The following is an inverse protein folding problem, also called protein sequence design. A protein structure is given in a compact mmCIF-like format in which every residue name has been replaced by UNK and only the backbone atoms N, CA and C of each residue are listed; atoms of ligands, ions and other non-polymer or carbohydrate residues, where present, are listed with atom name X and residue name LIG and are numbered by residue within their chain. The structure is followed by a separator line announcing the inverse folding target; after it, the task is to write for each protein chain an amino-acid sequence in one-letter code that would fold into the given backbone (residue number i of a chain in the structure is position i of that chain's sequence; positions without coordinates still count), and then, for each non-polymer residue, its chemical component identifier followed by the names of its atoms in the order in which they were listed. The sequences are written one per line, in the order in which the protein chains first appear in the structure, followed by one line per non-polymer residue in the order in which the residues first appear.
data_IF_824389637017
#
_entry.id   IF_824389637017
#
_cell.length_a   1.000
_cell.length_b   1.000
_cell.length_c   1.000
_cell.angle_alpha   90.00
_cell.angle_beta   90.00
_cell.angle_gamma   90.00
#
_symmetry.space_group_name_H-M   'P 1'
#
loop_
_entity.id
_entity.type
_entity.pdbx_description
1 polymer ?
#
# COMPACT_ATOMS: atom_id res chain seq x y z
N UNK A 1 -73.87 1.10 -22.55
CA UNK A 1 -73.20 1.92 -21.55
C UNK A 1 -71.93 1.40 -20.53
N UNK A 2 -71.97 -0.20 -20.33
CA UNK A 2 -71.60 -0.57 -19.11
C UNK A 2 -70.43 -1.80 -19.47
N UNK A 3 -69.83 -1.78 -20.91
CA UNK A 3 -69.04 -2.61 -21.55
C UNK A 3 -67.58 -2.50 -21.04
N UNK A 4 -67.16 -1.20 -21.21
CA UNK A 4 -66.38 -0.28 -21.52
C UNK A 4 -65.49 0.11 -20.68
N UNK A 5 -66.15 -0.30 -18.84
CA UNK A 5 -65.42 0.06 -17.93
C UNK A 5 -64.75 -1.34 -17.29
N UNK A 6 -65.04 -2.04 -17.87
CA UNK A 6 -64.26 -3.77 -17.73
C UNK A 6 -63.13 -3.76 -17.68
N UNK A 7 -62.60 -3.22 -19.10
CA UNK A 7 -61.25 -3.47 -19.39
C UNK A 7 -60.20 -2.69 -18.99
N UNK A 8 -60.97 -1.70 -18.07
CA UNK A 8 -59.74 -0.40 -17.78
C UNK A 8 -59.12 -1.32 -16.33
N UNK A 9 -60.09 -1.72 -16.14
CA UNK A 9 -59.81 -2.49 -14.16
C UNK A 9 -58.60 -3.45 -14.51
N UNK A 10 -58.80 -4.56 -15.97
CA UNK A 10 -57.37 -5.28 -16.21
C UNK A 10 -56.47 -4.89 -16.35
N UNK A 11 -55.97 -3.47 -17.03
CA UNK A 11 -55.08 -2.91 -17.72
C UNK A 11 -54.04 -2.36 -16.58
N UNK A 12 -55.02 -1.96 -15.13
CA UNK A 12 -54.31 -0.91 -14.20
C UNK A 12 -53.54 -2.16 -13.17
N UNK A 13 -54.85 -3.01 -13.11
CA UNK A 13 -53.73 -4.23 -12.50
C UNK A 13 -52.54 -4.78 -13.28
N UNK A 14 -52.62 -5.00 -14.44
CA UNK A 14 -51.15 -5.63 -15.13
C UNK A 14 -50.09 -4.75 -15.00
N UNK A 15 -50.47 -3.56 -14.84
CA UNK A 15 -49.38 -2.65 -14.36
C UNK A 15 -48.41 -1.96 -13.29
N UNK A 16 -49.34 -2.69 -11.88
CA UNK A 16 -48.90 -2.72 -10.56
C UNK A 16 -47.71 -3.59 -10.48
N UNK A 17 -47.58 -4.77 -11.06
CA UNK A 17 -47.25 -6.29 -10.75
C UNK A 17 -45.81 -6.15 -11.38
N UNK A 18 -45.61 -4.94 -12.28
CA UNK A 18 -44.16 -5.13 -12.97
C UNK A 18 -43.29 -4.03 -11.47
N UNK A 19 -43.48 -3.55 -11.29
CA UNK A 19 -42.92 -2.79 -10.08
C UNK A 19 -42.18 -2.99 -8.85
N UNK A 20 -42.44 -4.89 -8.76
CA UNK A 20 -41.94 -5.29 -7.36
C UNK A 20 -40.62 -5.74 -7.42
N UNK A 21 -40.41 -6.11 -8.72
CA UNK A 21 -38.94 -7.07 -9.11
C UNK A 21 -37.82 -6.44 -9.62
N UNK A 22 -37.94 -4.85 -9.46
CA UNK A 22 -36.50 -4.23 -9.40
C UNK A 22 -36.22 -4.15 -7.82
N UNK A 23 -35.64 -5.85 -7.26
CA UNK A 23 -34.80 -6.09 -6.35
C UNK A 23 -33.50 -4.71 -5.96
N UNK A 24 -33.33 -4.16 -4.98
CA UNK A 24 -31.95 -3.51 -4.67
C UNK A 24 -30.93 -3.97 -5.62
N UNK A 25 -30.98 -3.40 -6.61
CA UNK A 25 -29.81 -3.17 -7.31
C UNK A 25 -28.34 -3.61 -6.74
N UNK A 26 -27.77 -4.75 -6.13
CA UNK A 26 -26.44 -4.91 -5.81
C UNK A 26 -25.71 -3.96 -5.84
N UNK A 27 -25.29 -3.04 -4.64
CA UNK A 27 -24.46 -1.51 -5.11
C UNK A 27 -22.97 -2.33 -5.41
N UNK A 28 -22.89 -2.78 -6.56
CA UNK A 28 -20.96 -3.16 -6.83
C UNK A 28 -20.47 -2.07 -6.58
N UNK A 29 -20.98 -0.97 -6.63
CA UNK A 29 -20.15 0.34 -6.07
C UNK A 29 -18.60 -0.34 -4.59
N UNK A 30 -19.45 -0.82 -4.22
CA UNK A 30 -18.55 -1.56 -2.96
C UNK A 30 -17.06 -1.93 -3.30
N UNK A 31 -17.11 -2.78 -4.22
CA UNK A 31 -16.50 -3.75 -5.32
C UNK A 31 -15.21 -3.20 -5.65
N UNK A 32 -15.40 -1.55 -6.63
CA UNK A 32 -14.42 -0.85 -6.88
C UNK A 32 -13.84 -0.11 -6.62
N UNK A 33 -14.51 0.56 -4.86
CA UNK A 33 -13.77 0.97 -4.05
C UNK A 33 -12.94 0.39 -3.04
N UNK A 34 -12.99 -0.77 -2.70
CA UNK A 34 -12.44 -2.11 -2.06
C UNK A 34 -11.26 -2.10 -2.92
N UNK A 35 -11.27 -2.56 -4.52
CA UNK A 35 -9.83 -2.91 -5.06
C UNK A 35 -9.45 -1.75 -4.98
N UNK A 36 -10.20 -0.81 -5.34
CA UNK A 36 -8.93 0.82 -5.01
C UNK A 36 -8.08 0.89 -3.94
N UNK A 37 -8.90 0.98 -2.50
CA UNK A 37 -8.07 0.47 -1.69
C UNK A 37 -7.49 -0.37 -1.22
N UNK A 38 -7.45 -1.86 -1.59
CA UNK A 38 -6.54 -2.62 -1.53
C UNK A 38 -5.28 -2.72 -2.18
N UNK A 39 -4.87 -1.71 -3.27
CA UNK A 39 -4.61 -1.38 -3.51
C UNK A 39 -3.54 -0.31 -3.00
N UNK A 40 -4.04 0.31 -2.59
CA UNK A 40 -3.40 1.54 -2.03
C UNK A 40 -2.34 1.55 -0.66
N UNK A 41 -3.07 0.39 0.40
CA UNK A 41 -2.63 0.02 1.58
C UNK A 41 -1.66 -1.39 1.55
N UNK A 42 -0.37 -1.55 0.90
CA UNK A 42 0.27 -2.63 0.68
C UNK A 42 0.64 -3.02 2.14
N UNK A 43 0.00 -4.24 2.66
CA UNK A 43 0.29 -4.78 3.89
C UNK A 43 1.76 -4.29 4.51
N UNK A 44 1.85 -4.15 5.98
CA UNK A 44 3.07 -3.94 6.73
C UNK A 44 4.00 -4.87 6.16
N UNK A 45 5.24 -4.84 5.66
CA UNK A 45 6.13 -5.97 5.21
C UNK A 45 6.64 -6.23 6.55
N UNK A 46 6.14 -7.68 7.15
CA UNK A 46 6.63 -8.19 8.68
C UNK A 46 7.46 -8.70 8.02
N UNK A 47 8.96 -8.81 9.00
CA UNK A 47 9.92 -10.32 9.13
C UNK A 47 10.46 -10.01 7.71
N UNK A 48 10.95 -9.03 7.06
CA UNK A 48 11.86 -9.13 5.95
C UNK A 48 13.14 -8.71 5.80
N UNK A 49 13.94 -9.34 5.17
CA UNK A 49 15.33 -9.06 5.48
C UNK A 49 15.98 -7.83 4.78
N UNK A 50 16.74 -6.65 5.55
CA UNK A 50 17.31 -5.88 5.30
C UNK A 50 18.47 -5.90 5.37
N UNK A 51 19.25 -4.84 4.46
CA UNK A 51 21.21 -4.98 4.48
C UNK A 51 21.52 -3.78 4.31
N UNK A 52 22.82 -3.53 4.47
CA UNK A 52 23.51 -2.00 4.90
C UNK A 52 24.24 -1.79 3.68
N UNK A 53 24.44 -1.07 2.79
CA UNK A 53 24.96 -0.33 1.97
C UNK A 53 25.63 1.14 1.91
N UNK A 54 27.30 1.20 1.52
CA UNK A 54 27.58 2.78 1.86
C UNK A 54 28.45 2.73 0.29
N UNK A 55 28.76 1.87 -0.27
CA UNK A 55 29.84 2.36 -1.62
C UNK A 55 28.85 3.05 -2.75
N UNK A 56 28.04 3.54 -2.61
CA UNK A 56 27.15 4.44 -4.21
C UNK A 56 28.23 6.09 -4.11
N UNK A 57 28.22 6.64 -4.89
CA UNK A 57 28.89 7.78 -5.30
C UNK A 57 27.42 8.54 -5.54
N UNK A 58 26.26 8.29 -5.91
CA UNK A 58 24.74 8.93 -6.51
C UNK A 58 24.17 8.41 -5.75
N UNK A 59 22.96 9.16 -5.22
CA UNK A 59 21.49 8.10 -4.73
C UNK A 59 20.75 8.39 -6.55
N UNK A 60 19.99 7.38 -6.58
CA UNK A 60 18.80 7.75 -7.19
C UNK A 60 18.22 8.83 -7.80
N UNK A 61 17.99 10.02 -6.96
CA UNK A 61 17.84 11.44 -7.23
C UNK A 61 18.94 12.03 -8.12
N UNK A 62 20.04 11.57 -8.45
CA UNK A 62 21.04 11.71 -8.88
C UNK A 62 21.55 12.66 -7.89
N UNK A 63 21.85 13.22 -6.54
CA UNK A 63 22.17 13.92 -5.58
C UNK A 63 23.69 12.46 -5.08
N UNK A 64 24.64 13.75 -4.44
CA UNK A 64 25.85 12.93 -3.96
C UNK A 64 25.21 12.15 -2.94
N UNK A 65 25.35 10.69 -2.75
CA UNK A 65 25.34 9.93 -1.69
C UNK A 65 25.83 10.38 -0.27
N UNK A 66 25.63 10.09 0.43
CA UNK A 66 26.28 10.29 1.89
C UNK A 66 25.91 9.28 3.19
N UNK A 67 26.98 8.47 3.40
CA UNK A 67 26.53 7.00 3.86
C UNK A 67 26.03 7.21 5.40
N UNK A 68 26.45 8.27 6.14
CA UNK A 68 26.12 8.67 7.23
C UNK A 68 24.51 9.56 7.54
N UNK A 69 24.30 9.98 6.51
CA UNK A 69 22.79 10.42 6.64
C UNK A 69 21.98 8.93 7.03
N UNK A 70 20.76 9.11 7.37
CA UNK A 70 19.73 8.24 7.18
C UNK A 70 18.93 8.18 5.76
N UNK A 71 19.05 6.70 4.90
CA UNK A 71 18.50 6.83 4.02
C UNK A 71 17.97 5.22 3.70
N UNK A 72 17.10 4.91 2.84
CA UNK A 72 17.11 3.33 2.52
C UNK A 72 16.71 3.67 1.31
N UNK A 73 17.37 2.34 0.42
CA UNK A 73 17.16 2.01 -1.22
C UNK A 73 15.94 1.07 -1.11
N UNK A 74 14.73 1.17 -1.81
CA UNK A 74 13.98 0.22 -2.44
C UNK A 74 13.17 0.25 -3.90
N UNK A 75 13.27 -1.21 -4.30
CA UNK A 75 13.31 -1.70 -5.73
C UNK A 75 11.81 -0.35 -6.48
N UNK A 76 10.91 -0.22 -5.53
CA UNK A 76 9.55 0.44 -6.50
C UNK A 76 9.13 1.78 -5.69
N UNK A 77 9.26 1.24 -4.71
CA UNK A 77 8.62 2.73 -4.11
C UNK A 77 8.76 4.36 -4.54
N UNK A 78 8.01 5.30 -4.21
CA UNK A 78 8.27 6.55 -4.85
C UNK A 78 9.91 6.85 -3.88
N UNK A 79 10.54 7.82 -4.67
CA UNK A 79 11.42 8.30 -4.38
C UNK A 79 11.02 9.60 -3.26
N UNK A 80 11.74 9.49 -1.62
CA UNK A 80 11.02 10.26 -0.63
C UNK A 80 9.95 9.49 0.34
N UNK A 81 9.52 8.43 -0.25
CA UNK A 81 8.47 7.49 0.58
C UNK A 81 9.41 7.74 2.02
N UNK A 82 8.69 7.84 2.99
CA UNK A 82 9.35 7.55 4.59
C UNK A 82 8.58 6.37 4.82
N UNK A 83 9.60 5.59 5.46
CA UNK A 83 9.22 4.21 6.11
C UNK A 83 9.54 4.54 7.71
N UNK A 84 8.77 4.11 8.22
CA UNK A 84 8.90 3.54 9.72
C UNK A 84 9.45 2.27 9.89
N UNK A 85 10.45 1.77 10.49
CA UNK A 85 11.31 0.55 10.27
C UNK A 85 11.93 0.42 11.52
N UNK A 86 11.03 -0.70 11.69
CA UNK A 86 11.41 -1.83 13.04
C UNK A 86 12.27 -2.86 13.04
N UNK A 87 13.48 -2.95 14.07
CA UNK A 87 13.98 -4.16 14.26
C UNK A 87 13.53 -5.02 14.84
N UNK A 88 13.37 -6.28 14.48
CA UNK A 88 12.89 -7.16 14.81
C UNK A 88 13.23 -8.26 16.55
N UNK A 89 14.98 -7.85 15.88
CA UNK A 89 15.77 -8.14 16.89
C UNK A 89 16.22 -7.52 18.61
N UNK A 90 16.21 -5.90 18.14
CA UNK A 90 16.61 -4.76 19.51
C UNK A 90 15.41 -4.43 19.72
N UNK A 91 14.21 -4.18 18.75
CA UNK A 91 12.98 -3.06 19.09
C UNK A 91 13.05 -1.50 18.29
N UNK A 92 14.60 -1.40 18.36
CA UNK A 92 14.82 -0.10 17.76
C UNK A 92 14.24 0.49 16.50
N UNK A 93 13.61 1.43 16.30
CA UNK A 93 12.81 1.88 15.24
C UNK A 93 13.60 3.27 14.49
N UNK A 94 13.24 3.34 13.51
CA UNK A 94 13.82 4.54 12.81
C UNK A 94 12.68 5.13 11.58
N UNK A 95 12.69 6.45 11.24
CA UNK A 95 12.16 6.83 9.95
C UNK A 95 13.53 6.84 8.92
N UNK A 96 13.00 6.16 8.10
CA UNK A 96 13.90 6.24 6.84
C UNK A 96 13.55 6.58 5.55
N UNK A 97 14.21 7.81 5.28
CA UNK A 97 13.24 8.15 3.52
C UNK A 97 13.76 7.29 2.76
N UNK A 98 13.25 6.59 1.34
CA UNK A 98 13.47 5.95 0.61
C UNK A 98 14.20 7.01 -0.76
N UNK A 99 15.71 6.82 -0.65
CA UNK A 99 16.13 7.83 -1.57
C UNK A 99 17.16 7.67 -2.63
N UNK A 100 17.11 6.05 -1.95
CA UNK A 100 17.70 5.06 -3.59
C UNK A 100 17.20 3.80 -3.96
N UNK A 101 17.67 3.38 -5.29
CA UNK A 101 16.91 2.16 -5.82
C UNK A 101 18.17 0.97 -5.19
N UNK A 102 17.54 -0.17 -4.96
CA UNK A 102 17.78 -1.35 -4.39
C UNK A 102 16.85 -1.98 -3.45
N UNK A 103 17.66 -2.76 -2.89
CA UNK A 103 18.38 -4.40 -3.37
C UNK A 103 17.98 -4.99 -4.00
N UNK A 104 19.26 -5.33 -4.75
CA UNK A 104 18.60 -6.17 -5.95
C UNK A 104 19.39 -7.59 -5.96
N UNK A 105 19.20 -7.85 -4.56
CA UNK A 105 20.11 -9.64 -4.31
C UNK A 105 18.42 -9.63 -4.04
N UNK A 106 18.29 -11.44 -4.40
CA UNK A 106 17.26 -11.89 -3.96
C UNK A 106 16.86 -11.80 -2.43
N UNK A 107 15.50 -12.25 -1.86
CA UNK A 107 15.11 -12.19 -0.14
C UNK A 107 15.36 -10.88 0.29
N UNK A 108 15.87 -10.00 -0.20
CA UNK A 108 15.89 -8.58 0.13
C UNK A 108 14.72 -7.90 -0.04
N UNK A 109 14.54 -6.69 0.77
CA UNK A 109 13.19 -6.02 0.40
C UNK A 109 14.37 -4.35 0.89
N UNK A 110 14.80 -3.87 1.78
CA UNK A 110 15.44 -2.88 2.08
C UNK A 110 16.70 -3.20 1.94
N UNK A 111 17.72 -1.81 1.91
CA UNK A 111 19.01 -1.48 2.15
C UNK A 111 18.93 -0.36 2.91
N UNK A 112 19.49 -0.09 3.73
CA UNK A 112 20.47 0.81 4.73
C UNK A 112 21.21 1.45 4.32
N UNK A 113 21.23 2.87 4.43
CA UNK A 113 22.79 3.85 4.43
C UNK A 113 23.29 3.59 5.92
N UNK A 114 24.96 3.63 5.72
CA UNK A 114 25.74 3.27 6.62
C UNK A 114 24.96 4.00 8.38
N UNK A 115 24.68 5.32 8.12
CA UNK A 115 24.31 5.85 8.99
C UNK A 115 22.18 5.48 9.47
N UNK A 116 21.61 4.71 8.71
CA UNK A 116 20.63 4.19 9.51
C UNK A 116 20.72 2.99 10.10
N UNK A 117 21.75 2.02 9.49
CA UNK A 117 21.81 0.97 10.36
C UNK A 117 22.39 0.88 11.52
N UNK A 118 23.47 2.44 11.48
CA UNK A 118 23.94 2.12 13.29
C UNK A 118 22.62 3.00 13.84
N UNK A 119 21.86 3.49 13.72
CA UNK A 119 20.71 4.04 14.17
C UNK A 119 19.67 2.68 14.94
N UNK A 120 19.53 1.88 13.80
CA UNK A 120 18.58 1.02 14.07
C UNK A 120 19.13 -0.28 14.90
N UNK A 121 20.37 -0.10 14.56
CA UNK A 121 21.61 -1.56 15.10
C UNK A 121 21.33 -2.67 14.48
N UNK A 122 21.22 -2.41 13.27
CA UNK A 122 21.78 -3.37 11.93
C UNK A 122 23.10 -3.46 11.63
N UNK A 123 23.93 -4.45 11.92
CA UNK A 123 24.93 -5.36 11.18
C UNK A 123 25.05 -6.09 10.17
N UNK A 124 25.27 -5.01 8.97
CA UNK A 124 25.02 -6.11 7.63
C UNK A 124 23.64 -6.84 7.20
N UNK A 125 23.08 -7.99 7.78
CA UNK A 125 21.99 -8.32 7.67
C UNK A 125 20.68 -7.62 9.05
N UNK A 126 20.13 -7.69 8.74
CA UNK A 126 18.87 -7.99 9.58
C UNK A 126 17.54 -7.98 9.72
N UNK A 127 16.38 -8.94 9.75
CA UNK A 127 15.24 -8.84 10.07
C UNK A 127 14.27 -6.82 10.69
N UNK A 128 13.64 -6.57 9.76
CA UNK A 128 13.11 -5.69 10.37
C UNK A 128 11.16 -5.69 9.85
N UNK A 129 10.50 -5.13 10.67
CA UNK A 129 9.16 -4.57 9.78
C UNK A 129 8.92 -3.32 9.40
N UNK A 130 8.87 -3.56 8.12
CA UNK A 130 8.84 -2.17 7.33
C UNK A 130 7.09 -1.25 7.45
N UNK A 131 6.69 -0.44 7.64
CA UNK A 131 5.51 0.39 7.48
C UNK A 131 5.76 2.14 6.60
N UNK A 132 4.61 2.53 6.11
CA UNK A 132 5.04 3.94 5.55
C UNK A 132 4.45 4.31 6.22
N UNK A 133 5.30 5.93 6.96
CA UNK A 133 4.61 7.29 7.30
C UNK A 133 3.34 7.20 6.70
N UNK A 134 2.46 7.66 7.80
CA UNK A 134 1.39 8.21 7.62
C UNK A 134 0.23 7.45 7.37
N UNK A 135 0.56 5.86 7.64
CA UNK A 135 -0.67 4.87 7.60
C UNK A 135 -0.96 4.05 8.95
N UNK A 136 -1.32 4.37 9.95
CA UNK A 136 -1.70 4.28 10.79
C UNK A 136 -3.16 3.48 10.64
#
# INVERSE_FOLDING_TARGET
MCWVMAEYRRAVLGMMLFVLIVGPWPAQADTFQQMWMGRIARPPADNVEASVYWEDKWDARGKRFRPNEVSCAHRTEALGTIFIVTNLENGKKIECPVLDRGPFARGRVLDFSLGAALKIGCDGLCRVRVRRAGYE
#
